data_IF_525237098836
#
_entry.id   IF_525237098836
#
_cell.length_a   1.000
_cell.length_b   1.000
_cell.length_c   1.000
_cell.angle_alpha   90.00
_cell.angle_beta   90.00
_cell.angle_gamma   90.00
#
_symmetry.space_group_name_H-M   'P 1'
#
loop_
_entity.id
_entity.type
_entity.pdbx_description
1 polymer ?
#
# COMPACT_ATOMS: atom_id res chain seq x y z
N UNK A 1 5.43 32.31 17.67
CA UNK A 1 5.46 32.46 15.88
C UNK A 1 6.38 31.46 15.13
N UNK A 2 6.44 30.92 13.97
CA UNK A 2 7.46 30.32 13.40
C UNK A 2 9.01 30.71 13.77
N UNK A 3 9.05 31.66 13.70
CA UNK A 3 10.76 32.76 13.72
C UNK A 3 11.18 32.53 14.65
N UNK A 4 10.26 31.51 15.93
CA UNK A 4 10.83 31.25 17.03
C UNK A 4 11.48 30.22 17.32
N UNK A 5 11.09 29.22 15.98
CA UNK A 5 11.36 27.98 16.25
C UNK A 5 13.25 28.09 15.99
N UNK A 6 13.69 28.94 15.22
CA UNK A 6 15.13 28.90 15.18
C UNK A 6 15.13 28.14 13.35
N UNK A 7 14.58 27.65 12.74
CA UNK A 7 14.74 26.99 11.78
C UNK A 7 15.37 27.78 10.36
N UNK A 8 16.59 27.12 9.51
CA UNK A 8 16.81 27.78 8.55
C UNK A 8 16.43 26.79 7.36
N UNK A 9 16.95 26.44 6.59
CA UNK A 9 16.74 26.20 5.20
C UNK A 9 17.55 24.47 5.07
N UNK A 10 18.23 24.29 5.61
CA UNK A 10 18.44 22.69 6.29
C UNK A 10 17.58 21.79 6.32
N UNK A 11 17.93 20.57 6.31
CA UNK A 11 16.90 19.06 6.68
C UNK A 11 16.57 18.93 8.05
N UNK A 12 15.44 18.92 8.27
CA UNK A 12 15.31 18.64 9.71
C UNK A 12 15.90 17.19 10.49
N UNK A 13 16.50 17.28 11.36
CA UNK A 13 17.47 16.27 12.04
C UNK A 13 18.54 16.19 11.23
N UNK A 14 19.16 16.56 10.06
CA UNK A 14 20.08 16.00 9.59
C UNK A 14 20.77 18.13 9.09
N UNK A 15 21.45 18.61 9.93
CA UNK A 15 22.09 19.67 9.41
C UNK A 15 22.74 19.84 8.10
N UNK A 16 24.05 19.18 7.90
CA UNK A 16 24.76 19.16 6.98
C UNK A 16 24.07 19.06 5.22
N UNK A 17 22.81 18.55 5.72
CA UNK A 17 21.96 18.73 4.48
C UNK A 17 21.73 19.66 3.80
N UNK A 18 21.64 20.62 3.26
CA UNK A 18 21.16 22.42 2.78
C UNK A 18 19.90 21.68 1.94
N UNK A 19 19.17 22.44 1.98
CA UNK A 19 17.89 22.49 1.03
C UNK A 19 18.04 23.57 -0.33
N UNK A 20 18.77 24.50 -0.08
CA UNK A 20 18.94 25.11 -1.36
C UNK A 20 20.37 25.82 -0.84
N UNK A 21 21.04 26.76 -1.89
CA UNK A 21 22.36 26.75 -1.83
C UNK A 21 22.20 28.18 -0.50
N UNK A 22 23.16 27.73 0.16
CA UNK A 22 23.21 28.79 1.72
C UNK A 22 22.17 28.92 2.19
N UNK A 23 21.56 27.49 2.11
CA UNK A 23 20.46 27.13 2.93
C UNK A 23 19.87 27.37 4.79
N UNK A 24 21.35 27.33 5.24
CA UNK A 24 22.03 27.53 6.62
C UNK A 24 22.07 28.74 7.05
N UNK A 25 22.20 29.88 6.08
CA UNK A 25 21.68 31.36 6.45
C UNK A 25 20.91 32.04 6.32
N UNK A 26 19.61 30.68 5.76
CA UNK A 26 18.44 31.61 5.49
C UNK A 26 17.38 31.43 6.40
N UNK A 27 16.78 32.19 7.25
CA UNK A 27 16.09 31.64 8.67
C UNK A 27 14.70 31.43 7.81
N UNK A 28 14.04 30.91 8.54
CA UNK A 28 12.30 30.34 8.18
C UNK A 28 11.59 31.31 8.31
N UNK A 29 10.81 31.85 8.64
CA UNK A 29 9.72 32.70 8.66
C UNK A 29 8.35 32.30 8.10
N UNK A 30 6.98 32.90 8.78
CA UNK A 30 5.54 32.98 8.23
C UNK A 30 5.37 33.16 6.78
N UNK A 31 6.57 33.97 6.24
CA UNK A 31 6.33 34.29 4.55
C UNK A 31 6.75 32.79 3.68
N UNK A 32 8.21 33.00 4.38
CA UNK A 32 9.03 31.51 3.00
C UNK A 32 8.81 29.90 3.98
N UNK A 33 7.60 29.61 4.69
CA UNK A 33 7.54 28.48 5.23
C UNK A 33 7.37 27.44 4.46
N UNK A 34 5.89 27.97 3.21
CA UNK A 34 5.83 26.71 2.23
C UNK A 34 6.91 26.47 1.43
N UNK A 35 7.76 27.20 1.16
CA UNK A 35 8.93 27.18 0.02
C UNK A 35 9.46 26.04 0.91
N UNK A 36 10.10 26.21 2.62
CA UNK A 36 10.89 25.45 3.39
C UNK A 36 10.20 23.82 3.17
N UNK A 37 9.07 24.28 3.47
CA UNK A 37 8.03 22.50 3.39
C UNK A 37 8.15 21.91 1.98
N UNK A 38 8.25 22.74 1.34
CA UNK A 38 8.21 21.78 0.13
C UNK A 38 9.56 21.28 -0.32
N UNK A 39 10.56 22.11 -0.08
CA UNK A 39 11.79 21.54 -0.43
C UNK A 39 12.17 20.63 0.99
N UNK A 40 11.90 20.45 2.49
CA UNK A 40 11.91 19.64 3.15
C UNK A 40 11.42 17.86 2.15
N UNK A 41 10.52 18.00 1.46
CA UNK A 41 9.33 16.96 1.17
C UNK A 41 10.43 16.36 0.10
N UNK A 42 10.34 17.55 -1.32
CA UNK A 42 11.27 17.27 -2.19
C UNK A 42 12.98 16.34 -1.81
N UNK A 43 13.26 16.97 -0.84
CA UNK A 43 14.76 16.43 -0.60
C UNK A 43 14.41 14.80 -0.26
N UNK A 44 13.47 14.49 0.84
CA UNK A 44 13.09 13.49 1.32
C UNK A 44 12.43 12.18 0.63
N UNK A 45 11.63 13.04 -0.73
CA UNK A 45 10.85 11.44 -1.44
C UNK A 45 10.82 11.78 -2.66
N UNK A 46 12.24 12.91 -3.08
CA UNK A 46 12.82 12.06 -4.57
C UNK A 46 14.54 12.52 -4.86
N UNK A 47 14.64 13.31 -3.92
CA UNK A 47 16.61 14.10 -4.29
C UNK A 47 17.04 12.79 -3.23
N UNK A 48 16.80 12.50 -2.29
CA UNK A 48 17.70 11.84 -1.51
C UNK A 48 17.23 9.90 -1.49
N UNK A 49 16.45 9.86 -2.65
CA UNK A 49 16.08 8.26 -3.07
C UNK A 49 16.48 7.93 -4.25
N UNK A 50 16.76 9.10 -5.29
CA UNK A 50 17.09 9.36 -6.44
C UNK A 50 18.06 8.22 -7.17
N UNK A 51 19.11 7.82 -6.35
CA UNK A 51 20.25 6.66 -6.70
C UNK A 51 19.26 5.62 -6.84
N UNK A 52 18.89 5.24 -5.52
CA UNK A 52 17.91 3.61 -5.27
C UNK A 52 16.73 3.21 -6.80
N UNK A 53 16.06 4.61 -6.65
CA UNK A 53 14.88 5.14 -7.33
C UNK A 53 15.20 4.66 -8.97
N UNK A 54 16.61 5.15 -9.77
CA UNK A 54 16.96 4.94 -10.91
C UNK A 54 17.24 3.45 -11.13
N UNK A 55 17.92 2.61 -10.10
CA UNK A 55 18.30 1.31 -10.02
C UNK A 55 16.79 0.39 -10.40
N UNK A 56 15.74 1.09 -9.58
CA UNK A 56 14.78 0.14 -9.07
C UNK A 56 14.22 0.03 -11.07
N UNK A 57 14.06 1.47 -11.02
CA UNK A 57 13.42 2.06 -12.90
C UNK A 57 14.21 1.19 -13.61
N UNK A 58 15.57 0.92 -13.48
CA UNK A 58 16.42 0.37 -14.88
C UNK A 58 15.99 -1.18 -14.88
N UNK A 59 15.74 -1.69 -13.28
CA UNK A 59 14.93 -3.04 -13.35
C UNK A 59 13.83 -3.70 -13.94
N UNK A 60 13.09 -2.48 -13.24
CA UNK A 60 11.43 -2.58 -13.98
C UNK A 60 11.64 -2.28 -15.07
N UNK A 61 12.04 -1.45 -16.04
CA UNK A 61 11.91 -1.26 -17.24
C UNK A 61 12.86 -2.69 -18.15
N UNK A 62 13.45 -3.34 -17.87
CA UNK A 62 13.84 -4.27 -17.96
C UNK A 62 12.66 -5.61 -18.32
N UNK A 63 11.65 -5.82 -17.46
CA UNK A 63 10.28 -6.66 -17.77
C UNK A 63 9.66 -6.10 -18.28
N UNK A 64 8.96 -4.68 -17.64
CA UNK A 64 7.97 -3.83 -18.31
C UNK A 64 8.28 -2.63 -18.28
N UNK A 65 8.08 -1.68 -19.50
CA UNK A 65 7.65 -0.28 -19.92
C UNK A 65 7.37 0.26 -18.99
N UNK A 66 8.21 1.41 -17.99
CA UNK A 66 6.86 2.52 -17.56
C UNK A 66 5.99 3.14 -17.95
N UNK A 67 6.32 3.53 -18.92
CA UNK A 67 5.00 4.46 -20.44
C UNK A 67 3.77 4.07 -19.85
N UNK A 68 3.78 2.38 -20.45
CA UNK A 68 2.37 1.76 -20.06
C UNK A 68 1.71 2.41 -18.34
N UNK A 69 2.25 2.41 -17.15
CA UNK A 69 1.99 3.07 -16.20
C UNK A 69 1.04 3.97 -16.11
N UNK A 70 1.59 5.04 -17.21
CA UNK A 70 0.99 6.55 -17.33
C UNK A 70 -0.03 6.43 -17.47
N UNK A 71 -0.86 5.32 -17.96
CA UNK A 71 -2.47 5.39 -18.38
C UNK A 71 -3.15 5.44 -16.48
N UNK A 72 -2.75 4.95 -15.80
CA UNK A 72 -3.35 4.87 -14.41
C UNK A 72 -2.82 5.72 -13.21
N UNK A 73 -4.23 5.88 -12.12
CA UNK A 73 -3.97 7.27 -11.65
C UNK A 73 -2.28 6.46 -10.11
N UNK A 74 -2.52 6.96 -9.14
CA UNK A 74 -1.53 6.34 -8.28
C UNK A 74 -2.70 5.01 -7.16
N UNK A 75 -3.86 5.04 -7.01
CA UNK A 75 -4.66 4.57 -6.36
C UNK A 75 -4.99 3.34 -6.89
N UNK A 76 -5.15 3.33 -8.95
CA UNK A 76 -5.17 2.17 -9.70
C UNK A 76 -3.73 1.37 -9.70
N UNK A 77 -2.53 2.01 -9.88
CA UNK A 77 -1.21 1.55 -9.54
C UNK A 77 -0.98 0.73 -8.22
N UNK A 78 -1.67 1.12 -6.78
CA UNK A 78 -1.84 0.48 -5.61
C UNK A 78 -2.69 -0.34 -6.22
N UNK A 79 -3.73 -0.36 -6.76
CA UNK A 79 -4.81 -2.06 -6.72
C UNK A 79 -4.31 -2.92 -7.68
N UNK A 80 -3.16 -2.52 -9.40
CA UNK A 80 -2.99 -3.49 -9.80
C UNK A 80 -1.57 -4.06 -9.16
N UNK A 81 -0.90 -3.27 -8.16
CA UNK A 81 0.59 -4.27 -7.70
C UNK A 81 0.16 -4.48 -6.27
N UNK A 82 -1.01 -3.86 -6.04
CA UNK A 82 -1.06 -4.73 -4.60
C UNK A 82 -2.93 -5.07 -4.54
N UNK A 83 -3.10 -5.31 -5.36
CA UNK A 83 -4.64 -5.63 -5.55
C UNK A 83 -5.77 -5.40 -4.67
N UNK A 84 -6.67 -5.18 -4.77
CA UNK A 84 -7.92 -5.02 -4.01
C UNK A 84 -7.81 -5.02 -2.68
N UNK A 85 -8.58 -4.16 -1.89
CA UNK A 85 -8.73 -4.83 -0.39
C UNK A 85 -10.53 -4.55 -0.73
N UNK A 86 -11.12 -6.06 -0.62
CA UNK A 86 -12.29 -6.39 -1.28
C UNK A 86 -13.26 -6.21 -0.40
N UNK A 87 -14.55 -5.73 0.77
CA UNK A 87 -15.04 -5.68 1.45
C UNK A 87 -16.00 -7.18 1.31
N UNK A 88 -15.84 -8.25 2.06
CA UNK A 88 -16.00 -9.87 2.44
C UNK A 88 -17.39 -9.79 2.46
N UNK A 89 -18.71 -9.23 1.56
CA UNK A 89 -20.15 -9.51 2.00
C UNK A 89 -20.44 -10.63 1.71
N UNK A 90 -20.96 -11.19 2.45
CA UNK A 90 -22.00 -12.59 2.28
C UNK A 90 -22.03 -13.13 0.89
N UNK A 91 -22.50 -12.74 0.13
CA UNK A 91 -22.62 -12.95 -1.67
C UNK A 91 -21.42 -13.75 -1.82
N UNK A 92 -20.23 -12.34 -2.13
CA UNK A 92 -18.91 -12.80 -2.58
C UNK A 92 -17.90 -13.85 -2.35
N UNK A 93 -18.19 -13.97 -0.62
CA UNK A 93 -17.41 -15.21 0.09
C UNK A 93 -18.37 -16.32 -0.37
N UNK A 94 -19.73 -16.46 -0.01
CA UNK A 94 -20.03 -17.95 -0.18
C UNK A 94 -19.73 -18.36 -2.11
N UNK A 95 -19.59 -17.36 -2.57
CA UNK A 95 -19.44 -17.68 -4.41
C UNK A 95 -18.30 -18.53 -4.91
N UNK A 96 -16.93 -17.45 -3.52
CA UNK A 96 -15.45 -17.74 -4.19
C UNK A 96 -15.26 -19.15 -3.07
N UNK A 97 -16.17 -19.38 -2.09
CA UNK A 97 -15.66 -20.53 -1.36
C UNK A 97 -16.04 -22.10 -2.23
N UNK A 98 -15.06 -23.32 -2.08
CA UNK A 98 -15.47 -24.69 -2.22
C UNK A 98 -15.51 -25.43 -1.10
N UNK A 99 -16.38 -26.56 -1.31
CA UNK A 99 -16.18 -27.29 -0.17
C UNK A 99 -16.31 -28.68 -0.77
N UNK A 100 -15.20 -29.58 -0.15
CA UNK A 100 -15.10 -31.06 -0.08
C UNK A 100 -15.13 -31.79 0.91
N UNK A 101 -14.92 -33.13 1.05
CA UNK A 101 -14.96 -34.40 2.16
C UNK A 101 -16.22 -34.24 2.70
N UNK A 102 -17.14 -34.09 2.73
CA UNK A 102 -18.30 -34.01 3.61
C UNK A 102 -19.25 -32.70 3.91
N UNK A 103 -18.37 -31.49 3.96
CA UNK A 103 -18.91 -30.18 4.19
C UNK A 103 -19.50 -29.90 2.70
N UNK A 104 -20.67 -28.77 3.07
CA UNK A 104 -21.62 -28.40 2.08
C UNK A 104 -21.85 -26.28 2.13
N UNK A 105 -22.21 -25.84 1.51
CA UNK A 105 -22.65 -24.87 2.24
C UNK A 105 -23.60 -24.45 3.41
N UNK A 106 -24.85 -25.68 3.42
CA UNK A 106 -25.67 -26.08 4.26
C UNK A 106 -24.95 -26.55 5.74
N UNK A 107 -23.41 -26.47 5.64
CA UNK A 107 -23.42 -27.42 6.84
C UNK A 107 -23.10 -26.26 7.75
N UNK A 108 -23.41 -26.70 9.29
CA UNK A 108 -23.69 -25.58 10.25
C UNK A 108 -22.34 -24.91 10.56
N UNK A 109 -21.23 -25.29 10.12
CA UNK A 109 -19.68 -25.01 10.57
C UNK A 109 -19.30 -24.22 9.41
N UNK A 110 -19.75 -24.69 7.65
CA UNK A 110 -19.50 -23.22 6.77
C UNK A 110 -20.28 -21.98 7.20
N UNK A 111 -21.29 -22.11 7.46
CA UNK A 111 -22.08 -20.86 7.86
C UNK A 111 -21.68 -20.15 8.92
N UNK A 112 -20.93 -20.67 9.72
CA UNK A 112 -20.47 -19.87 10.97
C UNK A 112 -19.14 -19.44 10.54
N UNK A 113 -18.56 -19.92 9.79
CA UNK A 113 -17.13 -19.80 9.12
C UNK A 113 -17.43 -18.54 8.43
N UNK A 114 -18.57 -18.45 7.85
CA UNK A 114 -19.06 -17.38 6.51
C UNK A 114 -19.36 -16.55 7.32
N UNK A 115 -19.95 -16.25 8.19
CA UNK A 115 -20.46 -15.45 9.54
C UNK A 115 -19.61 -14.93 9.98
N UNK A 116 -18.50 -15.29 10.44
CA UNK A 116 -17.25 -14.72 10.80
C UNK A 116 -16.13 -13.95 10.03
N UNK A 117 -16.14 -14.85 8.63
CA UNK A 117 -15.68 -13.79 7.59
C UNK A 117 -16.01 -12.78 7.33
N UNK A 118 -17.42 -12.28 7.31
CA UNK A 118 -18.16 -11.18 6.78
C UNK A 118 -18.03 -10.53 7.67
N UNK A 119 -17.65 -10.77 9.24
CA UNK A 119 -17.29 -10.19 10.48
C UNK A 119 -16.24 -9.15 10.53
N UNK A 120 -15.05 -10.02 10.18
CA UNK A 120 -13.64 -9.47 10.18
C UNK A 120 -13.40 -8.25 9.85
N UNK A 121 -12.67 -7.50 10.73
CA UNK A 121 -12.09 -6.09 10.17
C UNK A 121 -10.67 -6.48 8.78
N UNK A 122 -10.62 -5.55 8.29
CA UNK A 122 -9.88 -5.40 7.25
C UNK A 122 -8.43 -5.86 7.43
N UNK A 123 -7.95 -6.05 8.76
CA UNK A 123 -6.75 -6.40 9.35
C UNK A 123 -6.82 -7.61 9.55
N UNK A 124 -7.98 -8.16 10.38
CA UNK A 124 -8.37 -9.69 10.07
C UNK A 124 -8.09 -10.28 9.19
N UNK A 125 -9.31 -9.94 8.09
CA UNK A 125 -9.15 -10.95 6.65
C UNK A 125 -7.58 -10.75 5.76
N UNK A 126 -6.78 -9.73 6.30
CA UNK A 126 -5.33 -9.69 5.97
C UNK A 126 -5.03 -10.66 6.50
N UNK A 127 -5.03 -10.75 7.79
CA UNK A 127 -4.27 -11.96 8.91
C UNK A 127 -5.23 -13.24 8.08
N UNK A 128 -6.51 -13.60 8.07
CA UNK A 128 -6.52 -14.82 7.48
C UNK A 128 -6.50 -15.43 6.23
N UNK A 129 -6.17 -14.19 5.11
CA UNK A 129 -5.65 -14.40 3.50
C UNK A 129 -4.61 -14.74 3.94
N UNK A 130 -3.05 -14.41 4.58
CA UNK A 130 -2.56 -14.65 5.13
C UNK A 130 -1.49 -16.10 5.03
N UNK A 131 -3.24 -16.71 6.73
CA UNK A 131 -2.99 -17.74 7.20
C UNK A 131 -2.98 -18.56 6.21
N UNK A 132 -4.23 -18.84 5.26
CA UNK A 132 -4.67 -19.68 4.36
C UNK A 132 -3.71 -19.57 2.64
N UNK A 133 -3.17 -18.57 2.39
CA UNK A 133 -2.59 -18.12 1.38
C UNK A 133 -1.18 -17.94 1.21
N UNK A 134 -0.80 -17.77 2.64
CA UNK A 134 0.45 -17.09 2.36
C UNK A 134 0.93 -15.47 2.21
N UNK A 135 0.02 -15.36 1.34
CA UNK A 135 -0.16 -13.59 1.08
C UNK A 135 -1.24 -12.80 1.87
N UNK A 136 -0.75 -11.72 2.33
CA UNK A 136 -1.94 -10.54 3.31
C UNK A 136 -3.06 -10.21 2.29
N UNK A 137 -2.82 -10.43 0.98
CA UNK A 137 -3.58 -9.90 -0.27
C UNK A 137 -4.16 -10.37 -1.17
N UNK A 138 -5.03 -10.48 -1.57
CA UNK A 138 -5.67 -11.58 -2.42
C UNK A 138 -5.17 -10.56 -4.28
N UNK A 139 -5.25 -12.06 -5.25
CA UNK A 139 -5.03 -10.95 -6.45
C UNK A 139 -6.20 -10.60 -6.82
N UNK A 140 -5.84 -9.77 -8.19
CA UNK A 140 -7.09 -8.85 -8.71
C UNK A 140 -8.29 -9.68 -9.13
N UNK A 141 -9.50 -9.25 -8.61
CA UNK A 141 -10.59 -10.00 -8.36
C UNK A 141 -11.25 -11.10 -7.20
N UNK A 142 -10.23 -10.80 -5.99
CA UNK A 142 -10.31 -11.02 -4.82
C UNK A 142 -10.37 -12.89 -4.44
N UNK A 143 -11.15 -12.94 -3.58
CA UNK A 143 -11.35 -14.19 -3.27
C UNK A 143 -11.46 -15.50 -4.17
N UNK A 144 -12.06 -15.30 -4.93
CA UNK A 144 -13.08 -15.53 -5.99
C UNK A 144 -11.84 -16.23 -6.78
N UNK A 145 -10.69 -15.26 -7.43
CA UNK A 145 -9.64 -15.57 -8.44
C UNK A 145 -8.30 -16.19 -7.68
N UNK A 146 -8.59 -17.09 -6.31
CA UNK A 146 -7.37 -17.60 -5.52
C UNK A 146 -7.16 -19.08 -6.69
N UNK A 147 -5.79 -19.37 -6.89
CA UNK A 147 -5.98 -20.27 -7.32
C UNK A 147 -4.42 -21.00 -6.73
N UNK A 148 -4.71 -22.36 -6.17
CA UNK A 148 -6.32 -22.89 -6.81
C UNK A 148 -6.97 -22.58 -5.58
N UNK A 149 -8.57 -22.39 -5.70
CA UNK A 149 -9.54 -22.23 -4.93
C UNK A 149 -9.75 -21.74 -3.21
N UNK A 150 -9.64 -21.06 -2.72
CA UNK A 150 -10.25 -21.47 -1.12
C UNK A 150 -11.30 -22.94 -0.74
N UNK A 151 -10.83 -23.61 -0.37
CA UNK A 151 -11.56 -25.21 -0.44
C UNK A 151 -11.76 -25.54 1.47
N UNK A 152 -12.94 -25.52 1.71
CA UNK A 152 -12.99 -25.84 3.12
C UNK A 152 -13.43 -27.39 3.05
N UNK A 153 -12.92 -28.16 3.85
CA UNK A 153 -12.74 -29.30 4.48
C UNK A 153 -13.05 -30.07 5.50
N UNK A 154 -13.41 -30.99 5.74
CA UNK A 154 -13.74 -32.09 6.93
C UNK A 154 -12.74 -32.60 7.82
#
# INVERSE_FOLDING_TARGET
AVSELCLDFTLPGDAAVPLCEGGEDKGVTACNLHEYVTLVVRTLLLTAVQPQFDAFRAGFEEVFPLRHLAAFSEAELDVLLNGQQERWERACVVEALRYDHGYSRESRAVRFLIEVLCELSAAEQSSFVRFVTGSPRLPIGGLARLSPPLTIVQ
#
